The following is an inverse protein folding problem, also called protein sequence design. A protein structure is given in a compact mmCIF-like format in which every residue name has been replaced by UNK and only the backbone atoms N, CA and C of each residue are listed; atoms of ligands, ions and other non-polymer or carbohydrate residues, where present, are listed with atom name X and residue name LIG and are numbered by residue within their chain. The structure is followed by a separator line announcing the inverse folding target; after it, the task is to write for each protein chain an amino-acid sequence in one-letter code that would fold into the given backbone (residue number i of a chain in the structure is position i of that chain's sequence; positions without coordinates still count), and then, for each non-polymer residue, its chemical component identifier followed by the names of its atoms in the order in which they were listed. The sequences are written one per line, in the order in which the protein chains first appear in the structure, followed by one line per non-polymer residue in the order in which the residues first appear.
data_IF_768909184019
#
_entry.id   IF_768909184019
#
_cell.length_a   1.000
_cell.length_b   1.000
_cell.length_c   1.000
_cell.angle_alpha   90.00
_cell.angle_beta   90.00
_cell.angle_gamma   90.00
#
_symmetry.space_group_name_H-M   'P 1'
#
loop_
_entity.id
_entity.type
_entity.pdbx_description
1 polymer ?
#
# COMPACT_ATOMS: atom_id res chain seq x y z
N UNK A 1 -14.76 -12.84 17.76
CA UNK A 1 -15.26 -13.33 16.80
C UNK A 1 -13.79 -14.57 16.69
N UNK A 2 -12.97 -14.22 16.90
CA UNK A 2 -11.63 -15.60 15.98
C UNK A 2 -11.86 -16.82 17.47
N UNK A 3 -12.47 -16.57 18.45
CA UNK A 3 -12.42 -18.21 19.63
C UNK A 3 -13.15 -19.16 19.20
N UNK A 4 -14.33 -18.82 18.75
CA UNK A 4 -15.38 -19.67 18.01
C UNK A 4 -15.08 -20.53 17.06
N UNK A 5 -14.04 -19.96 16.37
CA UNK A 5 -13.55 -20.90 15.68
C UNK A 5 -12.31 -22.00 15.67
N UNK A 6 -11.69 -21.56 16.64
CA UNK A 6 -10.91 -22.37 16.79
C UNK A 6 -11.32 -22.90 18.02
N UNK A 7 -12.12 -23.08 18.95
CA UNK A 7 -13.31 -24.31 19.74
C UNK A 7 -13.88 -24.96 18.33
N UNK A 8 -14.23 -24.72 17.18
CA UNK A 8 -15.08 -25.72 16.29
C UNK A 8 -14.17 -26.48 15.87
N UNK A 9 -12.84 -25.97 14.92
CA UNK A 9 -11.86 -26.64 14.65
C UNK A 9 -11.42 -27.54 15.61
N UNK A 10 -10.64 -27.13 16.99
CA UNK A 10 -10.43 -28.43 18.04
C UNK A 10 -11.93 -29.78 18.46
N UNK A 11 -13.04 -29.63 18.41
CA UNK A 11 -13.98 -30.29 18.60
C UNK A 11 -13.89 -31.53 17.29
N UNK A 12 -14.08 -30.56 16.21
CA UNK A 12 -14.23 -31.31 14.94
C UNK A 12 -12.88 -31.76 14.38
N UNK A 13 -11.64 -32.19 14.82
CA UNK A 13 -10.83 -32.88 15.01
C UNK A 13 -10.67 -33.71 16.26
N UNK A 14 -11.31 -33.43 17.25
CA UNK A 14 -11.24 -33.96 18.28
C UNK A 14 -12.27 -35.49 17.67
N UNK A 15 -13.30 -35.15 16.84
CA UNK A 15 -14.62 -36.06 16.69
C UNK A 15 -13.53 -37.04 15.08
N UNK A 16 -12.38 -36.86 14.52
CA UNK A 16 -12.01 -37.63 14.43
C UNK A 16 -11.15 -39.07 14.39
N UNK A 17 -10.94 -38.59 15.66
CA UNK A 17 -10.78 -40.26 16.58
C UNK A 17 -8.88 -40.24 16.30
N UNK A 18 -8.75 -41.78 15.95
CA UNK A 18 -7.61 -42.19 15.26
C UNK A 18 -7.29 -41.78 13.93
N UNK A 19 -8.12 -41.30 13.06
CA UNK A 19 -7.78 -41.17 11.91
C UNK A 19 -7.20 -39.35 11.45
N UNK A 20 -7.77 -38.44 13.15
CA UNK A 20 -6.63 -37.23 12.97
C UNK A 20 -5.77 -36.63 12.28
N UNK A 21 -4.59 -37.57 12.54
CA UNK A 21 -3.54 -37.65 12.06
C UNK A 21 -3.18 -37.51 10.46
N UNK A 22 -3.50 -38.56 10.25
CA UNK A 22 -4.21 -38.96 8.35
C UNK A 22 -4.74 -37.80 8.37
N UNK A 23 -6.33 -37.46 8.27
CA UNK A 23 -6.60 -36.68 7.73
C UNK A 23 -5.99 -35.04 7.82
N UNK A 24 -5.04 -34.40 9.39
CA UNK A 24 -4.32 -33.19 9.04
C UNK A 24 -3.48 -33.44 7.93
N UNK A 25 -2.66 -34.33 8.04
CA UNK A 25 -1.88 -34.80 6.77
C UNK A 25 -2.21 -34.36 5.40
N UNK A 26 -3.11 -35.12 5.30
CA UNK A 26 -3.92 -34.69 3.90
C UNK A 26 -4.24 -33.40 3.87
N UNK A 27 -4.93 -32.14 4.56
CA UNK A 27 -5.38 -31.58 4.31
C UNK A 27 -4.20 -30.56 4.55
N UNK A 28 -2.54 -30.75 5.13
CA UNK A 28 -1.78 -29.88 4.81
C UNK A 28 -0.99 -30.31 3.47
N UNK A 29 -1.34 -31.26 2.90
CA UNK A 29 -0.70 -31.92 1.86
C UNK A 29 -1.29 -31.37 0.64
N UNK A 30 -3.16 -31.18 0.22
CA UNK A 30 -3.61 -30.43 0.00
C UNK A 30 -3.39 -29.28 -0.44
N UNK A 31 -3.20 -28.64 0.96
CA UNK A 31 -2.99 -26.89 1.44
C UNK A 31 -1.35 -27.05 0.50
N UNK A 32 -0.88 -28.04 0.60
CA UNK A 32 0.67 -27.37 0.12
C UNK A 32 0.66 -27.85 -1.50
N UNK A 33 0.17 -28.38 -2.17
CA UNK A 33 -0.12 -28.46 -3.73
C UNK A 33 -1.05 -28.00 -4.03
N UNK A 34 -2.16 -27.09 -3.49
CA UNK A 34 -3.16 -26.44 -3.78
C UNK A 34 -2.30 -25.17 -3.73
N UNK A 35 -1.73 -24.68 -2.93
CA UNK A 35 -0.03 -23.42 -2.92
C UNK A 35 0.64 -23.71 -4.62
N UNK A 36 0.74 -25.10 -4.21
CA UNK A 36 1.74 -25.20 -5.55
C UNK A 36 0.99 -25.31 -7.04
N UNK A 37 -0.32 -25.36 -7.21
CA UNK A 37 -0.82 -25.70 -8.07
C UNK A 37 -1.90 -23.98 -8.83
N UNK A 38 -2.23 -23.47 -7.48
CA UNK A 38 -2.88 -22.51 -7.64
C UNK A 38 -2.35 -20.93 -6.65
N UNK A 39 -0.62 -21.47 -6.39
CA UNK A 39 0.04 -19.94 -5.78
C UNK A 39 0.85 -19.71 -6.97
N UNK A 40 1.38 -18.33 -6.37
CA UNK A 40 2.29 -17.48 -7.31
C UNK A 40 4.05 -18.17 -7.23
N UNK A 41 4.06 -19.60 -7.62
CA UNK A 41 5.01 -19.99 -8.14
C UNK A 41 5.52 -19.19 -9.53
N UNK A 42 7.04 -18.90 -9.36
CA UNK A 42 7.47 -18.53 -10.59
C UNK A 42 7.59 -19.27 -11.88
N UNK A 43 7.33 -20.42 -11.83
CA UNK A 43 7.30 -21.86 -13.14
C UNK A 43 6.30 -21.26 -14.15
N UNK A 44 5.03 -20.82 -13.56
CA UNK A 44 3.84 -20.87 -13.89
C UNK A 44 3.83 -19.66 -14.83
N UNK A 45 4.89 -19.43 -14.86
CA UNK A 45 5.25 -17.84 -15.98
C UNK A 45 5.37 -18.62 -17.73
N UNK A 46 5.70 -19.96 -17.72
CA UNK A 46 5.98 -20.51 -18.45
C UNK A 46 4.59 -21.58 -19.20
N UNK A 47 3.72 -21.75 -18.51
CA UNK A 47 2.10 -22.60 -18.71
C UNK A 47 1.08 -21.37 -19.38
N UNK A 48 1.06 -21.80 -20.65
CA UNK A 48 -0.30 -20.84 -20.92
C UNK A 48 -1.54 -20.98 -20.23
N UNK A 49 -1.97 -19.81 -20.15
CA UNK A 49 -2.94 -19.40 -18.68
C UNK A 49 -2.52 -19.21 -17.02
N UNK A 50 -0.98 -19.42 -16.94
CA UNK A 50 -0.93 -19.24 -15.51
C UNK A 50 -0.51 -17.60 -15.26
N UNK A 51 -0.33 -16.78 -15.86
CA UNK A 51 -0.26 -15.39 -15.86
C UNK A 51 -1.12 -14.31 -15.24
N UNK A 52 -1.95 -14.99 -15.12
CA UNK A 52 -3.27 -13.55 -14.83
C UNK A 52 -3.53 -13.64 -13.66
N UNK A 53 -2.93 -14.23 -12.58
CA UNK A 53 -2.69 -14.19 -10.85
C UNK A 53 -1.01 -13.52 -10.54
N UNK A 54 -0.16 -13.02 -11.08
CA UNK A 54 0.47 -12.32 -10.61
C UNK A 54 0.04 -11.01 -10.23
N UNK A 55 0.13 -10.67 -9.01
CA UNK A 55 0.41 -9.64 -8.50
C UNK A 55 1.26 -9.02 -8.96
N UNK A 56 1.10 -7.86 -10.14
CA UNK A 56 1.80 -6.67 -10.77
C UNK A 56 2.46 -5.91 -9.50
N UNK A 57 2.75 -6.55 -8.50
CA UNK A 57 3.53 -5.50 -7.20
C UNK A 57 4.82 -5.17 -7.41
N UNK A 58 5.10 -6.05 -8.42
CA UNK A 58 7.28 -6.07 -8.93
C UNK A 58 7.60 -5.50 -9.45
N UNK A 59 6.75 -4.45 -9.89
CA UNK A 59 7.54 -3.65 -11.32
C UNK A 59 7.82 -2.16 -10.83
N UNK A 60 8.87 -1.89 -10.75
CA UNK A 60 9.16 -0.58 -10.35
C UNK A 60 9.03 0.46 -11.45
N UNK A 61 8.31 1.20 -11.68
CA UNK A 61 7.90 1.82 -13.04
C UNK A 61 9.07 3.33 -13.18
N UNK A 62 9.00 4.05 -14.10
CA UNK A 62 9.44 5.12 -14.11
C UNK A 62 8.77 6.11 -13.31
N UNK A 63 7.90 6.07 -13.12
CA UNK A 63 7.13 6.85 -11.95
C UNK A 63 7.94 7.11 -10.71
N UNK A 64 7.60 5.19 -10.48
CA UNK A 64 8.32 5.44 -9.00
C UNK A 64 9.63 5.63 -8.55
N UNK A 65 10.41 5.51 -9.91
CA UNK A 65 11.54 6.15 -9.40
C UNK A 65 12.19 7.93 -9.68
N UNK A 66 10.91 8.21 -10.18
CA UNK A 66 10.63 9.70 -10.45
C UNK A 66 10.16 10.07 -8.60
N UNK A 67 9.46 9.46 -7.95
CA UNK A 67 8.48 9.65 -7.15
C UNK A 67 9.90 9.64 -5.59
N UNK A 68 10.60 8.70 -5.64
CA UNK A 68 11.45 8.43 -4.77
C UNK A 68 13.14 9.55 -5.05
N UNK A 69 12.91 9.77 -5.91
CA UNK A 69 13.88 11.29 -6.29
C UNK A 69 13.67 12.70 -5.24
N UNK A 70 11.93 12.87 -6.06
CA UNK A 70 11.44 13.58 -5.45
C UNK A 70 11.30 14.03 -3.87
N UNK A 71 11.06 12.28 -3.42
CA UNK A 71 10.87 12.45 -1.29
C UNK A 71 12.52 12.66 -1.42
N UNK A 72 13.71 12.83 -1.80
CA UNK A 72 15.06 13.36 -1.18
C UNK A 72 15.04 14.58 -0.96
N UNK A 73 14.14 15.44 -1.39
CA UNK A 73 14.08 17.15 -1.44
C UNK A 73 13.38 17.26 -0.13
N UNK A 74 12.46 16.72 0.59
CA UNK A 74 11.82 16.75 1.61
C UNK A 74 12.59 16.40 2.91
N UNK A 75 13.38 17.45 3.77
CA UNK A 75 14.18 16.97 4.72
C UNK A 75 13.74 15.80 5.61
N UNK A 76 14.44 14.89 6.43
CA UNK A 76 14.00 13.71 6.89
C UNK A 76 13.32 14.07 7.98
N UNK A 77 13.37 14.87 9.02
CA UNK A 77 13.09 15.15 9.79
C UNK A 77 11.70 16.48 10.19
N UNK A 78 11.62 16.92 9.01
CA UNK A 78 10.37 17.37 8.51
C UNK A 78 8.61 16.94 8.77
N UNK A 79 7.63 17.17 9.27
CA UNK A 79 6.44 16.78 9.11
C UNK A 79 5.39 16.93 7.82
N UNK A 80 5.48 15.79 7.24
CA UNK A 80 5.36 15.77 5.91
C UNK A 80 3.79 14.62 5.94
N UNK A 81 2.73 15.41 4.80
CA UNK A 81 1.51 14.91 4.93
C UNK A 81 1.54 14.18 2.53
N UNK A 82 1.23 13.01 2.84
CA UNK A 82 1.87 12.42 1.69
C UNK A 82 0.36 11.52 1.29
N UNK A 83 -0.24 11.14 -0.26
CA UNK A 83 -0.91 10.61 -0.72
C UNK A 83 -0.17 8.86 -0.35
N UNK A 84 -1.04 7.87 0.08
CA UNK A 84 -1.08 6.53 0.09
C UNK A 84 0.37 5.56 -0.35
N UNK A 85 0.12 5.43 -1.46
CA UNK A 85 1.31 5.23 -2.47
C UNK A 85 2.70 6.12 -2.08
N UNK A 86 2.82 7.22 -1.95
CA UNK A 86 3.93 7.82 -1.35
C UNK A 86 4.35 7.66 0.09
N UNK A 87 3.20 7.41 0.82
CA UNK A 87 3.44 7.94 2.52
C UNK A 87 4.27 6.29 2.85
N UNK A 88 3.83 5.07 1.74
CA UNK A 88 4.86 3.93 2.27
C UNK A 88 6.17 3.54 1.91
N UNK A 89 6.78 5.13 1.45
CA UNK A 89 7.86 5.42 1.43
C UNK A 89 8.71 6.25 2.46
N UNK A 90 7.52 6.52 3.19
CA UNK A 90 7.36 7.52 4.31
C UNK A 90 7.76 7.29 5.67
N UNK A 91 7.59 5.79 5.73
CA UNK A 91 6.76 5.78 7.05
C UNK A 91 7.87 5.35 8.20
N UNK A 92 9.38 5.45 7.44
CA UNK A 92 10.47 5.17 8.94
C UNK A 92 10.41 6.52 9.40
N UNK A 93 9.75 7.94 9.09
CA UNK A 93 9.72 9.40 9.58
C UNK A 93 9.03 9.53 10.57
N UNK A 94 9.36 10.38 11.58
CA UNK A 94 9.16 10.16 12.77
C UNK A 94 7.42 10.99 13.08
N UNK A 95 7.20 11.96 12.03
CA UNK A 95 5.95 12.32 11.58
C UNK A 95 5.34 12.37 10.35
N UNK A 96 4.38 11.22 10.07
CA UNK A 96 4.10 11.29 8.65
C UNK A 96 2.42 11.34 8.81
N UNK A 97 1.58 12.36 7.69
CA UNK A 97 -0.18 12.41 7.73
C UNK A 97 -0.37 11.35 6.56
N UNK A 98 -1.61 10.86 6.68
CA UNK A 98 -1.93 10.70 5.15
C UNK A 98 -3.21 11.97 4.70
N UNK A 99 -2.92 11.89 3.41
CA UNK A 99 -3.35 13.20 2.44
C UNK A 99 -4.69 12.92 2.69
N UNK A 100 -6.19 13.34 3.23
CA UNK A 100 -5.43 15.14 3.28
C UNK A 100 -5.25 15.45 4.37
N UNK A 101 -5.40 15.40 5.36
CA UNK A 101 -4.96 15.61 6.87
C UNK A 101 -3.49 16.39 6.74
N UNK A 102 -3.71 18.04 6.72
CA UNK A 102 -2.53 18.15 6.55
C UNK A 102 -1.94 18.96 8.19
N UNK A 103 -3.01 18.78 9.40
CA UNK A 103 -2.33 18.98 10.94
C UNK A 103 -1.12 20.07 10.90
N UNK A 104 0.05 19.86 11.43
CA UNK A 104 1.44 20.81 11.64
C UNK A 104 2.01 19.86 10.30
N UNK A 105 1.82 19.55 9.36
CA UNK A 105 2.79 19.02 8.26
C UNK A 105 3.76 20.69 7.80
N UNK A 106 4.79 20.40 7.63
CA UNK A 106 5.22 21.36 6.83
C UNK A 106 5.66 21.51 5.16
N UNK A 107 5.25 20.36 5.08
CA UNK A 107 6.02 19.45 3.48
C UNK A 107 3.99 18.52 3.20
N UNK A 108 3.60 19.11 2.10
CA UNK A 108 3.02 17.82 1.20
C UNK A 108 3.45 17.52 0.02
N UNK A 109 3.92 16.21 0.03
CA UNK A 109 4.05 15.60 -1.41
C UNK A 109 2.46 14.63 -1.68
N UNK A 110 1.94 14.74 -3.05
CA UNK A 110 0.96 14.14 -3.78
C UNK A 110 1.42 13.62 -4.70
N UNK A 111 0.77 12.44 -5.61
CA UNK A 111 0.59 11.71 -6.96
C UNK A 111 -0.91 11.91 -7.27
N UNK A 112 -0.73 12.43 -8.78
CA UNK A 112 -1.76 12.91 -9.65
C UNK A 112 -2.40 11.75 -9.70
N UNK A 113 -1.20 10.46 -10.61
CA UNK A 113 -1.29 9.54 -10.83
C UNK A 113 -2.38 8.39 -10.40
N UNK A 114 -1.94 8.27 -8.53
CA UNK A 114 -2.07 7.83 -7.33
C UNK A 114 -2.76 8.38 -6.62
N UNK A 115 -3.78 9.06 -7.13
CA UNK A 115 -4.72 9.97 -5.94
C UNK A 115 -5.38 9.52 -4.59
N UNK A 116 -4.63 8.90 -4.06
CA UNK A 116 -5.23 8.89 -2.55
C UNK A 116 -6.03 9.62 -1.76
N UNK A 117 -7.07 9.56 -0.85
CA UNK A 117 -7.55 10.14 0.17
C UNK A 117 -7.93 9.58 1.66
N UNK A 118 -6.34 9.57 2.41
CA UNK A 118 -6.26 8.58 3.30
C UNK A 118 -6.13 7.08 3.19
N UNK A 119 -6.86 5.82 3.90
CA UNK A 119 -6.72 4.48 3.00
C UNK A 119 -7.55 4.35 2.23
N UNK A 120 -8.65 5.11 1.53
CA UNK A 120 -9.67 5.28 0.27
C UNK A 120 -8.58 5.51 -1.48
N UNK A 121 -8.62 4.45 -1.67
CA UNK A 121 -8.15 4.97 -3.27
C UNK A 121 -9.35 5.50 -4.10
N UNK A 122 -9.83 6.61 -3.92
CA UNK A 122 -10.92 7.50 -4.30
C UNK A 122 -9.85 8.46 -5.64
N UNK A 123 -10.03 7.95 -6.99
CA UNK A 123 -9.30 8.17 -7.48
C UNK A 123 -9.40 10.38 -7.91
N UNK A 124 -11.08 10.28 -8.19
CA UNK A 124 -11.83 11.25 -8.34
C UNK A 124 -11.74 12.64 -7.03
N UNK A 125 -12.18 11.83 -5.94
CA UNK A 125 -12.01 12.80 -4.87
C UNK A 125 -10.48 13.28 -4.53
N UNK A 126 -9.36 12.57 -4.88
CA UNK A 126 -8.09 12.83 -4.13
C UNK A 126 -7.78 14.05 -5.24
N UNK A 127 -7.94 13.61 -6.59
CA UNK A 127 -7.77 14.44 -7.81
C UNK A 127 -7.95 15.96 -7.29
N UNK A 128 -9.70 15.95 -7.23
CA UNK A 128 -9.97 17.18 -6.46
C UNK A 128 -9.37 17.64 -5.53
N UNK A 129 -9.11 17.30 -4.09
CA UNK A 129 -8.62 17.45 -3.19
C UNK A 129 -7.21 18.01 -3.96
N UNK A 130 -6.04 17.78 -4.81
CA UNK A 130 -5.24 18.13 -4.81
C UNK A 130 -5.07 19.46 -5.81
N UNK A 131 -5.99 19.12 -6.91
CA UNK A 131 -6.13 20.55 -7.42
C UNK A 131 -6.41 21.83 -6.09
N UNK A 132 -7.33 21.50 -5.28
CA UNK A 132 -7.77 22.35 -3.98
C UNK A 132 -6.31 22.70 -3.84
N UNK A 133 -5.49 22.37 -3.43
CA UNK A 133 -4.26 22.36 -3.01
C UNK A 133 -3.29 23.38 -3.72
N UNK A 134 -3.69 23.14 -4.87
CA UNK A 134 -2.60 23.89 -5.59
C UNK A 134 -3.04 25.59 -5.88
N UNK A 135 -4.58 25.54 -5.21
CA UNK A 135 -4.95 26.50 -5.25
C UNK A 135 -4.49 27.45 -3.80
N UNK A 136 -4.52 26.25 -3.04
CA UNK A 136 -4.30 26.35 -1.57
C UNK A 136 -3.48 27.85 -1.05
N UNK A 137 -3.58 29.12 -0.37
CA UNK A 137 -2.59 30.25 -0.61
C UNK A 137 -1.34 29.68 0.61
N UNK A 138 -2.00 28.86 1.30
CA UNK A 138 -0.42 28.57 2.37
C UNK A 138 0.41 27.56 2.19
N UNK A 139 0.00 27.12 0.96
CA UNK A 139 1.11 26.40 0.67
C UNK A 139 1.64 26.59 -1.05
N UNK A 140 2.62 26.71 -1.04
CA UNK A 140 3.89 26.71 -2.31
C UNK A 140 3.77 25.71 -2.92
N UNK A 141 3.68 25.41 -3.92
CA UNK A 141 4.99 24.34 -5.08
C UNK A 141 6.07 24.19 -5.02
N UNK A 142 6.85 23.46 -4.97
CA UNK A 142 8.54 23.76 -4.54
C UNK A 142 8.72 22.68 -5.91
N UNK A 143 8.19 21.54 -6.43
CA UNK A 143 8.51 20.76 -7.57
C UNK A 143 7.64 19.83 -7.82
N UNK A 144 7.29 19.95 -9.03
CA UNK A 144 6.63 19.03 -9.79
C UNK A 144 6.83 18.01 -10.84
N UNK A 145 7.22 16.71 -11.11
CA UNK A 145 7.89 15.78 -12.05
C UNK A 145 6.71 14.64 -12.41
N UNK A 146 6.19 14.57 -13.54
CA UNK A 146 5.78 12.82 -13.50
C UNK A 146 4.30 13.15 -12.82
N UNK A 147 3.50 14.08 -12.26
CA UNK A 147 2.31 13.44 -11.86
C UNK A 147 2.71 13.76 -10.20
N UNK A 148 3.78 13.60 -9.76
CA UNK A 148 3.99 13.79 -8.14
C UNK A 148 4.59 15.53 -7.85
N UNK A 149 3.66 16.22 -6.72
CA UNK A 149 3.83 17.42 -6.94
C UNK A 149 4.56 17.61 -5.30
N UNK A 150 5.39 18.46 -4.91
CA UNK A 150 5.81 18.92 -3.36
C UNK A 150 5.40 20.26 -3.37
N UNK A 151 4.75 20.68 -2.05
CA UNK A 151 4.33 21.44 -1.54
C UNK A 151 4.99 21.99 -0.09
N UNK A 152 5.03 23.24 0.06
CA UNK A 152 5.82 23.86 1.16
C UNK A 152 4.75 24.82 1.78
N UNK A 153 4.76 24.52 3.04
CA UNK A 153 3.91 25.47 3.77
C UNK A 153 4.64 27.11 3.90
N UNK A 154 4.10 27.72 3.32
CA UNK A 154 4.25 29.53 3.69
C UNK A 154 4.21 29.73 5.36
N UNK A 155 5.56 30.29 5.70
CA UNK A 155 5.87 30.50 6.75
C UNK A 155 4.81 31.92 6.84
N UNK A 156 3.66 31.93 7.67
CA UNK A 156 3.13 33.44 8.05
C UNK A 156 4.65 34.13 8.61
N UNK A 157 4.59 34.96 8.39
CA UNK A 157 5.65 35.99 9.18
C UNK A 157 5.40 36.99 9.82
#
# INVERSE_FOLDING_TARGET
EIPILFAAAAIGAGKLGRWAGTAGTVVVLTAILGNYWLGPIPLWRFVPGGQTFQAKSAHISRHDRIAARMLKLIPATAPVTATNSLGAHLSERKRIFSFPYLRDATWVIVDEQKPSLGDHNDHRRGLKRIQQLRHDPRFRLVAAADGVLIFRRRQEG
#
